data_IF_076416200999
#
_entry.id   IF_076416200999
#
_cell.length_a   1.000
_cell.length_b   1.000
_cell.length_c   1.000
_cell.angle_alpha   90.00
_cell.angle_beta   90.00
_cell.angle_gamma   90.00
#
_symmetry.space_group_name_H-M   'P 1'
#
loop_
_entity.id
_entity.type
_entity.pdbx_description
1 polymer ?
#
# COMPACT_ATOMS: atom_id res chain seq x y z
N UNK A 1 -2.27 -0.94 -6.29
CA UNK A 1 -1.51 -1.84 -6.81
C UNK A 1 -2.15 -2.54 -7.73
N UNK A 2 -2.98 -3.70 -7.19
CA UNK A 2 -3.08 -4.64 -8.16
C UNK A 2 -4.87 -4.01 -8.49
N UNK A 3 -5.72 -3.02 -7.93
CA UNK A 3 -6.66 -2.31 -9.17
C UNK A 3 -6.02 -1.70 -10.18
N UNK A 4 -4.85 -0.32 -10.03
CA UNK A 4 -4.67 -0.01 -11.04
C UNK A 4 -3.83 -1.00 -11.94
N UNK A 5 -3.40 -1.95 -11.66
CA UNK A 5 -2.71 -3.49 -12.64
C UNK A 5 -4.16 -3.60 -13.43
N UNK A 6 -4.82 -4.09 -12.89
CA UNK A 6 -6.36 -4.51 -13.25
C UNK A 6 -7.07 -3.29 -14.18
N UNK A 7 -7.05 -2.33 -13.97
CA UNK A 7 -7.51 -0.77 -14.89
C UNK A 7 -6.55 -0.62 -16.18
N UNK A 8 -5.21 -0.96 -15.86
CA UNK A 8 -4.19 -1.08 -17.23
C UNK A 8 -4.40 -1.83 -18.14
N UNK A 9 -4.54 -3.48 -17.57
CA UNK A 9 -4.86 -4.18 -18.45
C UNK A 9 -6.30 -4.67 -19.30
N UNK A 10 -7.02 -3.98 -18.41
CA UNK A 10 -8.38 -3.58 -18.75
C UNK A 10 -8.36 -2.61 -20.07
N UNK A 11 -7.56 -1.55 -19.82
CA UNK A 11 -7.70 -0.27 -20.99
C UNK A 11 -7.27 -0.89 -22.18
N UNK A 12 -6.10 -2.19 -21.59
CA UNK A 12 -5.21 -2.50 -23.30
C UNK A 12 -6.47 -3.49 -23.97
N UNK A 13 -7.08 -4.46 -23.02
CA UNK A 13 -7.67 -4.90 -23.67
C UNK A 13 -8.92 -4.50 -24.40
N UNK A 14 -9.25 -3.46 -24.26
CA UNK A 14 -10.75 -2.97 -24.73
C UNK A 14 -9.77 -1.72 -25.78
N UNK A 15 -8.70 -1.82 -26.08
CA UNK A 15 -8.01 -0.98 -27.04
C UNK A 15 -7.84 0.28 -26.98
N UNK A 16 -7.75 0.99 -25.21
CA UNK A 16 -7.69 2.29 -25.10
C UNK A 16 -6.28 2.68 -24.62
N UNK A 17 -5.75 1.67 -24.01
CA UNK A 17 -3.80 1.90 -24.66
C UNK A 17 -3.59 0.69 -25.87
N UNK A 18 -2.91 1.03 -26.55
CA UNK A 18 -2.24 0.99 -27.63
C UNK A 18 -0.78 0.08 -26.52
N UNK A 19 -0.49 -0.96 -27.31
CA UNK A 19 0.71 -1.46 -27.03
C UNK A 19 2.13 -0.82 -27.38
N UNK A 20 3.02 -0.93 -27.25
CA UNK A 20 4.13 -0.13 -27.73
C UNK A 20 5.01 -1.45 -28.60
N UNK A 21 6.08 -1.07 -29.39
CA UNK A 21 6.54 -2.33 -30.16
C UNK A 21 7.42 -3.39 -28.71
N UNK A 22 7.52 -4.56 -29.32
CA UNK A 22 8.56 -5.48 -28.47
C UNK A 22 9.66 -4.53 -28.00
N UNK A 23 10.91 -3.80 -28.83
CA UNK A 23 11.46 -3.01 -28.86
C UNK A 23 11.60 -2.33 -27.35
N UNK A 24 10.36 -1.51 -27.47
CA UNK A 24 10.10 -0.46 -26.18
C UNK A 24 9.86 -0.83 -25.63
N UNK A 25 8.51 -2.10 -24.87
CA UNK A 25 8.43 -2.53 -23.78
C UNK A 25 9.80 -3.27 -23.18
N UNK A 26 10.99 -3.95 -23.73
CA UNK A 26 12.26 -4.76 -23.35
C UNK A 26 12.78 -3.31 -23.04
N UNK A 27 13.04 -2.51 -23.82
CA UNK A 27 13.62 -0.88 -22.75
C UNK A 27 13.13 -0.50 -21.70
N UNK A 28 11.87 0.12 -22.00
CA UNK A 28 11.14 -0.09 -20.20
C UNK A 28 11.37 -0.34 -19.49
N UNK A 29 10.72 -2.04 -19.55
CA UNK A 29 11.38 -3.31 -18.61
C UNK A 29 12.56 -3.04 -17.86
N UNK A 30 14.09 -3.27 -18.96
CA UNK A 30 15.25 -2.78 -18.50
C UNK A 30 15.45 -1.82 -17.87
N UNK A 31 14.90 -0.28 -18.35
CA UNK A 31 15.19 0.69 -17.29
C UNK A 31 14.92 0.50 -15.87
N UNK A 32 13.38 0.06 -16.03
CA UNK A 32 12.42 -0.08 -14.01
C UNK A 32 13.73 -1.31 -13.47
N UNK A 33 13.61 -2.20 -14.30
CA UNK A 33 14.95 -3.59 -13.57
C UNK A 33 16.49 -2.98 -13.21
N UNK A 34 16.63 -2.23 -14.05
CA UNK A 34 18.30 -1.06 -13.72
C UNK A 34 18.28 -0.40 -12.58
N UNK A 35 16.99 0.15 -12.30
CA UNK A 35 16.40 0.89 -11.49
C UNK A 35 16.17 0.09 -10.02
N UNK A 36 15.35 -0.77 -9.83
CA UNK A 36 15.50 -1.68 -8.93
C UNK A 36 16.76 -2.25 -8.48
N UNK A 37 17.42 -2.56 -9.40
CA UNK A 37 18.66 -3.16 -8.47
C UNK A 37 19.84 -2.44 -8.17
N UNK A 38 19.22 -1.18 -8.19
CA UNK A 38 20.02 0.17 -7.35
C UNK A 38 19.77 0.93 -5.96
N UNK A 39 18.91 -0.33 -5.91
CA UNK A 39 17.63 0.31 -4.66
C UNK A 39 18.56 -0.44 -3.67
N UNK A 40 18.78 0.52 -2.38
CA UNK A 40 19.52 0.31 -1.17
C UNK A 40 19.15 -0.02 -0.13
N UNK A 41 18.03 0.91 0.70
CA UNK A 41 16.98 0.69 1.09
C UNK A 41 15.65 0.70 0.93
N UNK A 42 15.36 0.11 2.02
CA UNK A 42 13.62 -0.50 2.14
C UNK A 42 13.12 0.87 1.61
N UNK A 43 13.18 2.15 2.70
CA UNK A 43 12.31 3.33 1.92
C UNK A 43 12.58 3.69 0.20
N UNK A 44 13.40 3.27 -0.03
CA UNK A 44 13.81 3.44 -1.73
C UNK A 44 12.43 2.50 -2.61
N UNK A 45 12.80 0.92 -2.09
CA UNK A 45 12.10 0.31 -2.21
C UNK A 45 10.09 0.38 -2.31
N UNK A 46 9.96 1.03 -1.45
CA UNK A 46 8.42 1.73 -1.57
C UNK A 46 8.21 2.70 -2.01
N UNK A 47 9.35 3.56 -2.33
CA UNK A 47 9.01 4.81 -3.01
C UNK A 47 8.90 4.07 -5.12
N UNK A 48 9.99 3.19 -4.83
CA UNK A 48 9.57 2.24 -6.18
C UNK A 48 8.44 1.72 -6.49
N UNK A 49 8.02 1.10 -5.63
CA UNK A 49 6.38 0.35 -6.07
C UNK A 49 5.61 1.56 -5.94
N UNK A 50 5.92 2.87 -5.26
CA UNK A 50 4.51 4.02 -5.50
C UNK A 50 4.79 4.07 -6.62
N UNK A 51 5.63 4.65 -7.25
CA UNK A 51 6.00 5.54 -8.56
C UNK A 51 5.54 4.68 -9.65
N UNK A 52 5.53 3.32 -9.12
CA UNK A 52 5.16 2.04 -10.58
C UNK A 52 3.75 2.67 -10.21
N UNK A 53 3.11 2.02 -9.00
CA UNK A 53 1.41 2.16 -8.81
C UNK A 53 1.25 3.66 -9.56
N UNK A 54 1.83 4.50 -9.71
CA UNK A 54 1.44 6.36 -10.10
C UNK A 54 0.97 6.09 -11.36
N UNK A 55 2.81 5.88 -12.25
CA UNK A 55 2.72 5.25 -13.23
C UNK A 55 1.60 4.49 -14.24
N UNK A 56 1.07 3.61 -13.35
CA UNK A 56 -0.41 3.03 -14.05
C UNK A 56 -1.62 3.73 -13.95
N UNK A 57 -1.76 4.40 -12.68
CA UNK A 57 -2.85 5.36 -12.42
C UNK A 57 -3.05 6.16 -14.04
N UNK A 58 -1.76 6.89 -13.81
CA UNK A 58 -2.09 8.06 -14.86
C UNK A 58 -2.24 7.95 -16.20
N UNK A 59 -2.26 6.46 -16.21
CA UNK A 59 -2.42 5.88 -17.88
C UNK A 59 -3.68 5.54 -18.12
N UNK A 60 -4.58 5.91 -16.70
CA UNK A 60 -6.48 5.04 -17.01
C UNK A 60 -7.10 5.78 -16.14
N UNK A 61 -8.29 5.81 -16.52
CA UNK A 61 -9.51 6.18 -15.66
C UNK A 61 -9.92 5.87 -13.97
N UNK A 62 -8.56 5.69 -13.64
CA UNK A 62 -8.77 4.82 -12.15
C UNK A 62 -8.54 6.13 -11.03
N UNK A 63 -9.48 6.16 -10.32
CA UNK A 63 -9.38 7.20 -9.42
C UNK A 63 -8.30 7.34 -9.00
N UNK A 64 -7.49 8.77 -9.22
CA UNK A 64 -6.26 8.73 -8.52
C UNK A 64 -5.93 9.53 -6.77
N UNK A 65 -5.31 8.97 -6.10
CA UNK A 65 -5.14 8.70 -4.62
C UNK A 65 -3.70 9.27 -4.26
N UNK A 66 -3.86 9.75 -3.40
CA UNK A 66 -2.55 10.33 -2.45
C UNK A 66 -1.40 9.49 -2.88
N UNK A 67 -0.74 8.90 -3.07
CA UNK A 67 0.66 7.75 -3.29
C UNK A 67 1.51 8.09 -2.55
N UNK A 68 2.02 9.55 -2.83
CA UNK A 68 3.29 10.24 -1.72
C UNK A 68 2.87 10.04 -0.38
N UNK A 69 1.64 10.38 -0.06
CA UNK A 69 1.23 10.08 1.40
C UNK A 69 1.04 8.45 1.78
N UNK A 70 0.87 7.75 0.91
CA UNK A 70 0.81 6.17 1.08
C UNK A 70 2.37 5.85 1.42
N UNK A 71 3.39 6.50 0.48
CA UNK A 71 4.67 6.28 1.09
C UNK A 71 5.02 6.80 1.97
N UNK A 72 4.57 7.79 2.51
CA UNK A 72 5.20 8.48 4.02
C UNK A 72 4.50 7.26 4.90
N UNK A 73 3.46 6.96 5.00
CA UNK A 73 2.95 6.23 6.58
C UNK A 73 3.51 4.89 5.91
N UNK A 74 4.15 4.21 5.20
CA UNK A 74 4.39 3.10 5.05
C UNK A 74 5.93 3.19 5.60
N UNK A 75 7.03 4.20 5.26
CA UNK A 75 7.79 5.01 6.34
C UNK A 75 7.85 4.83 7.28
N UNK A 76 6.51 5.52 7.99
CA UNK A 76 6.09 5.60 8.91
C UNK A 76 5.79 4.28 9.79
N UNK A 77 5.13 3.63 9.53
CA UNK A 77 5.19 2.33 10.02
C UNK A 77 6.79 1.28 9.80
N UNK A 78 7.44 1.45 9.30
CA UNK A 78 8.97 1.10 9.36
C UNK A 78 9.37 1.71 10.57
N UNK A 79 8.77 3.03 10.83
CA UNK A 79 9.58 3.77 12.42
C UNK A 79 8.85 3.22 13.26
N UNK A 80 7.78 2.89 13.62
CA UNK A 80 7.04 2.29 14.56
C UNK A 80 7.64 0.50 14.43
N UNK A 81 7.77 -0.23 13.84
CA UNK A 81 8.29 -1.55 13.88
C UNK A 81 9.74 -1.37 14.73
N UNK A 82 10.57 -0.67 14.18
CA UNK A 82 11.91 -0.21 14.94
C UNK A 82 11.62 0.37 16.25
N UNK A 83 10.82 1.41 16.65
CA UNK A 83 10.04 1.93 17.99
C UNK A 83 9.83 0.96 18.79
N UNK A 84 8.69 -0.12 18.36
CA UNK A 84 8.24 -1.37 19.10
C UNK A 84 7.93 -2.09 18.58
N UNK A 85 8.65 -3.30 18.35
CA UNK A 85 8.12 -4.34 17.15
C UNK A 85 6.97 -5.59 17.48
N UNK A 86 6.50 -4.95 19.05
CA UNK A 86 5.33 -6.28 19.95
C UNK A 86 4.01 -5.17 19.63
N UNK A 87 4.57 -3.84 19.73
CA UNK A 87 2.97 -2.60 19.34
C UNK A 87 3.32 -1.62 18.71
N UNK A 88 3.88 -2.13 17.30
CA UNK A 88 3.52 -1.43 16.11
C UNK A 88 2.19 -1.49 15.25
N UNK A 89 1.67 -2.46 16.12
CA UNK A 89 -0.18 -2.50 15.59
C UNK A 89 -1.15 -1.87 16.55
N UNK A 90 -1.21 -1.55 17.48
CA UNK A 90 -1.40 -0.31 18.30
C UNK A 90 -1.47 1.08 18.18
N UNK A 91 -1.35 0.99 16.54
CA UNK A 91 -1.02 2.72 16.14
C UNK A 91 -1.95 2.74 14.71
N UNK A 92 -2.79 3.92 14.60
CA UNK A 92 -3.71 4.23 13.70
C UNK A 92 -2.76 5.07 12.60
N UNK A 93 -3.69 4.83 11.30
CA UNK A 93 -2.91 6.11 10.18
C UNK A 93 -4.41 6.81 9.77
N UNK A 94 -4.05 8.12 8.93
CA UNK A 94 -5.32 8.48 8.25
C UNK A 94 -5.42 8.02 6.89
N UNK A 95 -6.20 8.16 6.50
CA UNK A 95 -6.80 7.26 4.98
C UNK A 95 -6.35 8.60 4.31
N UNK A 96 -5.86 7.93 3.01
CA UNK A 96 -5.05 9.09 2.08
C UNK A 96 -6.86 9.09 1.28
N UNK A 97 -8.30 8.65 1.41
CA UNK A 97 -9.26 8.47 0.62
C UNK A 97 -10.00 9.85 1.71
N UNK A 98 -10.12 9.42 2.49
CA UNK A 98 -11.58 10.05 3.94
C UNK A 98 -10.74 11.16 4.91
N UNK A 99 -9.14 11.16 4.64
CA UNK A 99 -8.86 11.81 6.01
C UNK A 99 -9.23 11.56 7.33
N UNK A 100 -9.95 10.81 7.61
CA UNK A 100 -10.40 9.95 8.61
C UNK A 100 -9.52 9.25 9.41
N UNK A 101 -9.40 9.02 10.49
CA UNK A 101 -7.61 8.89 11.37
C UNK A 101 -8.69 7.26 11.79
N UNK A 102 -7.74 5.83 11.71
CA UNK A 102 -8.07 4.60 12.26
C UNK A 102 -8.12 5.28 13.69
N UNK A 103 -9.25 4.78 14.23
CA UNK A 103 -9.37 4.43 15.85
C UNK A 103 -8.33 3.71 16.30
N UNK A 104 -8.25 3.86 17.62
CA UNK A 104 -7.32 3.03 18.61
C UNK A 104 -8.07 1.74 18.70
N UNK A 105 -7.93 0.77 18.62
CA UNK A 105 -8.53 -0.58 19.09
C UNK A 105 -8.74 -1.17 19.82
N UNK A 106 -9.74 -2.03 20.83
CA UNK A 106 -10.55 -1.73 22.07
C UNK A 106 -9.14 -2.54 22.82
N UNK A 107 -8.67 -3.37 21.96
CA UNK A 107 -7.79 -4.49 22.96
C UNK A 107 -6.23 -4.14 22.63
N UNK A 108 -5.15 -4.11 23.09
CA UNK A 108 -3.99 -3.92 22.35
C UNK A 108 -3.42 -5.14 21.96
N UNK A 109 -2.72 -5.31 20.73
CA UNK A 109 -2.64 -6.92 19.82
C UNK A 109 -1.80 -7.63 20.78
N UNK A 110 -1.15 -7.67 22.14
CA UNK A 110 -0.35 -8.26 22.44
C UNK A 110 -1.34 -9.26 23.36
N UNK A 111 -2.63 -8.64 23.58
CA UNK A 111 -3.73 -9.42 24.11
C UNK A 111 -5.00 -9.55 23.26
N UNK A 112 -5.03 -9.36 22.40
CA UNK A 112 -6.17 -9.54 21.36
C UNK A 112 -5.51 -11.16 20.57
N UNK A 113 -6.07 -12.29 21.27
CA UNK A 113 -5.41 -13.62 21.14
C UNK A 113 -6.85 -14.39 20.22
N UNK A 114 -7.87 -13.65 20.54
CA UNK A 114 -8.85 -14.22 19.55
C UNK A 114 -9.32 -12.86 18.05
N UNK A 115 -8.62 -14.11 16.56
CA UNK A 115 -8.57 -13.01 15.70
C UNK A 115 -9.83 -13.45 14.49
N UNK A 116 -11.27 -13.85 15.45
CA UNK A 116 -12.43 -13.38 14.52
C UNK A 116 -12.75 -11.71 14.31
N UNK A 117 -13.31 -12.02 13.40
CA UNK A 117 -13.73 -10.81 12.98
C UNK A 117 -14.90 -10.29 13.88
N UNK A 118 -15.79 -11.36 14.57
CA UNK A 118 -16.75 -10.85 15.34
C UNK A 118 -16.40 -9.79 16.54
N UNK A 119 -15.22 -10.55 16.91
CA UNK A 119 -14.57 -9.88 18.44
C UNK A 119 -13.86 -8.39 17.46
N UNK A 120 -13.00 -8.65 16.49
CA UNK A 120 -12.57 -7.11 16.50
C UNK A 120 -13.81 -6.03 16.30
N UNK A 121 -14.82 -6.48 15.67
CA UNK A 121 -15.36 -5.57 15.09
C UNK A 121 -16.46 -5.00 16.74
N UNK A 122 -16.21 -5.80 17.55
CA UNK A 122 -17.22 -4.67 18.78
C UNK A 122 -16.25 -3.44 18.93
N UNK A 123 -17.32 -2.71 19.94
CA UNK A 123 -17.02 -1.13 19.94
C UNK A 123 -16.48 -1.11 21.85
N UNK A 124 -16.14 -2.31 22.26
CA UNK A 124 -15.32 -2.14 23.83
C UNK A 124 -15.00 -3.79 23.69
N UNK A 125 -13.77 -4.04 24.31
CA UNK A 125 -13.85 -5.31 24.78
C UNK A 125 -14.16 -6.36 25.57
N UNK A 126 -14.73 -7.36 25.48
CA UNK A 126 -15.46 -8.61 25.70
C UNK A 126 -14.76 -8.68 27.60
N UNK A 127 -15.74 -9.24 28.34
CA UNK A 127 -15.62 -9.34 29.53
C UNK A 127 -14.89 -10.41 29.76
N UNK A 128 -13.33 -10.97 29.97
CA UNK A 128 -12.44 -12.04 30.15
C UNK A 128 -11.01 -11.74 29.30
N UNK A 129 -10.92 -10.50 28.75
CA UNK A 129 -9.87 -10.41 27.27
C UNK A 129 -10.76 -10.55 26.09
N UNK A 130 -9.68 -10.30 25.25
CA UNK A 130 -9.55 -10.49 23.49
C UNK A 130 -8.71 -11.14 23.03
#
# INVERSE_FOLDING_TARGET
MFDAQAWYARDVILGRIELPSAEEMASHGAAWRKREEALETAYEEIDFQGDYTQELVDETDYPDFNIPEVNRMFKEWKGHKKDDIMGYRDRGFPSTLTGTVAPVHHTPWIEALDDSMATYLLSQAPEGGG
#
